data_IF_581067932613
#
_entry.id   IF_581067932613
#
_cell.length_a   1.000
_cell.length_b   1.000
_cell.length_c   1.000
_cell.angle_alpha   90.00
_cell.angle_beta   90.00
_cell.angle_gamma   90.00
#
_symmetry.space_group_name_H-M   'P 1'
#
loop_
_entity.id
_entity.type
_entity.pdbx_description
1 polymer ?
#
# COMPACT_ATOMS: atom_id res chain seq x y z
N UNK A 1 -3.15 22.45 -10.26
CA UNK A 1 -3.56 22.00 -9.23
C UNK A 1 -3.14 22.23 -8.12
N UNK A 2 -3.34 22.12 -6.89
CA UNK A 2 -3.24 22.43 -5.40
C UNK A 2 -1.91 21.42 -5.32
N UNK A 3 -0.51 21.49 -4.35
CA UNK A 3 0.04 20.47 -4.27
C UNK A 3 -0.66 19.69 -2.68
N UNK A 4 -1.06 18.78 -2.89
CA UNK A 4 -1.26 17.56 -2.40
C UNK A 4 -0.30 17.47 -0.96
N UNK A 5 -0.41 17.30 0.39
CA UNK A 5 0.29 17.07 1.02
C UNK A 5 0.70 15.68 1.15
N UNK A 6 1.88 15.39 1.23
CA UNK A 6 2.32 13.88 1.73
C UNK A 6 3.10 13.43 3.07
N UNK A 7 3.19 12.25 3.38
CA UNK A 7 4.07 11.87 4.63
C UNK A 7 5.39 12.49 4.20
N UNK A 8 5.70 13.01 5.53
CA UNK A 8 6.88 13.53 5.93
C UNK A 8 7.63 12.20 6.24
N UNK A 9 9.52 12.36 6.42
CA UNK A 9 10.16 11.28 6.53
C UNK A 9 9.85 10.41 8.35
N UNK A 10 9.38 11.16 9.32
CA UNK A 10 9.40 10.95 9.97
C UNK A 10 7.76 9.89 10.66
N UNK A 11 6.61 9.95 9.47
CA UNK A 11 5.59 9.91 8.84
C UNK A 11 5.68 8.86 8.25
N UNK A 12 6.76 8.75 7.18
CA UNK A 12 7.08 7.25 6.77
C UNK A 12 7.41 6.07 7.30
N UNK A 13 8.29 6.11 8.26
CA UNK A 13 8.77 5.05 9.05
C UNK A 13 7.83 4.72 9.95
N UNK A 14 6.96 5.08 10.25
CA UNK A 14 5.36 4.81 10.36
C UNK A 14 5.11 3.93 10.14
N UNK A 15 4.28 4.41 8.49
CA UNK A 15 4.02 3.95 7.67
C UNK A 15 4.86 2.46 7.22
N UNK A 16 6.13 2.53 7.29
CA UNK A 16 6.83 0.98 7.14
C UNK A 16 6.58 0.32 8.34
N UNK A 17 6.92 0.80 9.03
CA UNK A 17 6.18 -0.26 10.55
C UNK A 17 4.99 -0.78 10.60
N UNK A 18 3.95 -0.33 10.36
CA UNK A 18 2.84 -0.57 10.20
C UNK A 18 2.53 -1.35 8.99
N UNK A 19 3.19 -1.53 7.77
CA UNK A 19 3.47 -2.17 6.81
C UNK A 19 3.89 -3.84 7.22
N UNK A 20 4.50 -3.81 7.57
CA UNK A 20 5.92 -4.89 8.48
C UNK A 20 4.78 -5.89 9.49
N UNK A 21 4.15 -5.41 10.48
CA UNK A 21 3.20 -6.07 10.98
C UNK A 21 2.01 -6.29 10.17
N UNK A 22 1.12 -5.46 9.56
CA UNK A 22 0.46 -5.87 8.91
C UNK A 22 0.59 -7.26 8.10
N UNK A 23 1.65 -7.06 7.35
CA UNK A 23 2.27 -8.40 6.83
C UNK A 23 2.47 -9.59 7.54
N UNK A 24 3.03 -9.52 8.75
CA UNK A 24 2.56 -10.21 9.90
C UNK A 24 1.54 -10.74 10.68
N UNK A 25 0.56 -9.94 11.00
CA UNK A 25 -0.66 -10.31 11.38
C UNK A 25 -1.54 -11.31 10.29
N UNK A 26 -1.08 -10.55 9.04
CA UNK A 26 -2.37 -11.53 7.39
C UNK A 26 -1.69 -12.58 7.49
N UNK A 27 -0.03 -13.08 7.02
CA UNK A 27 0.05 -14.15 7.52
C UNK A 27 0.11 -15.02 8.36
N UNK A 28 0.20 -14.80 9.29
CA UNK A 28 -0.48 -15.29 10.88
C UNK A 28 -1.54 -15.80 10.85
N UNK A 29 -2.66 -15.11 10.31
CA UNK A 29 -3.97 -15.31 10.64
C UNK A 29 -4.51 -16.35 9.28
N UNK A 30 -3.90 -16.04 8.42
CA UNK A 30 -3.84 -17.16 7.06
C UNK A 30 -2.97 -18.74 6.88
N UNK A 31 -2.25 -18.69 8.11
CA UNK A 31 -1.21 -19.70 8.16
C UNK A 31 0.11 -19.94 7.07
N UNK A 32 -0.24 -18.24 6.55
CA UNK A 32 0.89 -18.84 4.72
C UNK A 32 2.46 -18.75 5.57
N UNK A 33 2.61 -19.88 4.29
CA UNK A 33 4.49 -19.84 4.64
C UNK A 33 5.49 -18.96 3.99
N UNK A 34 6.40 -18.46 4.59
CA UNK A 34 7.25 -17.14 3.85
C UNK A 34 7.17 -17.55 2.30
N UNK A 35 7.27 -18.69 2.33
CA UNK A 35 7.43 -18.90 0.48
C UNK A 35 5.96 -18.82 0.03
N UNK A 36 4.80 -18.64 0.26
CA UNK A 36 3.76 -18.28 -0.21
C UNK A 36 3.63 -16.64 -0.35
N UNK A 37 4.12 -16.39 1.16
CA UNK A 37 4.15 -14.65 1.05
C UNK A 37 5.06 -14.18 -0.10
N UNK A 38 6.04 -14.66 0.06
CA UNK A 38 7.59 -14.26 -1.17
C UNK A 38 6.98 -14.02 -2.49
N UNK A 39 5.67 -14.68 -2.93
CA UNK A 39 5.12 -15.26 -4.28
C UNK A 39 4.50 -13.95 -4.30
N UNK A 40 3.54 -13.86 -3.74
CA UNK A 40 2.88 -12.71 -3.72
C UNK A 40 3.33 -11.16 -4.03
N UNK A 41 3.72 -10.82 -5.42
CA UNK A 41 4.67 -9.69 -5.79
C UNK A 41 3.60 -8.50 -5.65
N UNK A 42 3.59 -7.57 -4.78
CA UNK A 42 2.92 -6.59 -4.36
C UNK A 42 4.27 -5.52 -3.66
N UNK A 43 3.89 -3.86 -3.69
CA UNK A 43 3.87 -2.62 -3.43
C UNK A 43 3.53 -1.97 -2.93
N UNK A 44 3.98 -1.28 -1.67
CA UNK A 44 3.12 0.04 -0.71
C UNK A 44 3.64 1.74 -1.53
N UNK A 45 2.97 2.16 -1.89
CA UNK A 45 3.40 3.10 -2.71
C UNK A 45 2.93 4.44 -1.97
N UNK A 46 3.52 5.67 -1.02
CA UNK A 46 2.67 6.83 -0.77
C UNK A 46 2.88 7.76 -1.95
N UNK A 47 1.93 8.73 -1.52
CA UNK A 47 1.13 9.93 -2.85
C UNK A 47 3.00 10.44 -3.19
N UNK A 48 4.07 10.51 -3.08
CA UNK A 48 5.13 11.07 -3.81
C UNK A 48 5.94 9.68 -4.89
N UNK A 49 5.12 8.50 -4.83
CA UNK A 49 5.93 7.45 -6.02
C UNK A 49 4.09 7.35 -6.75
N UNK A 50 3.52 7.83 -6.51
CA UNK A 50 2.21 7.97 -7.11
C UNK A 50 2.28 8.37 -8.36
N UNK A 51 1.72 7.33 -9.87
CA UNK A 51 1.35 8.83 -10.85
C UNK A 51 0.29 9.43 -10.66
N UNK A 52 0.29 10.21 -11.66
CA UNK A 52 -1.57 11.33 -11.56
C UNK A 52 -2.73 10.31 -11.35
N UNK A 53 -2.54 9.42 -12.30
CA UNK A 53 -4.01 8.58 -12.74
C UNK A 53 -3.99 7.48 -11.32
N UNK A 54 -2.72 7.52 -10.69
CA UNK A 54 -3.24 6.54 -8.75
C UNK A 54 -3.62 7.51 -8.32
N UNK A 55 -3.79 8.69 -7.92
CA UNK A 55 -4.52 9.63 -7.10
C UNK A 55 -5.79 9.84 -7.75
N UNK A 56 -6.60 9.48 -6.33
CA UNK A 56 -7.87 9.58 -6.23
C UNK A 56 -8.21 10.34 -4.71
N UNK A 57 -9.98 10.50 -5.10
CA UNK A 57 -10.67 11.20 -3.70
C UNK A 57 -11.46 10.27 -3.28
N UNK A 58 -11.68 10.11 -2.12
CA UNK A 58 -12.61 9.32 -1.57
C UNK A 58 -11.89 8.22 -0.21
N UNK A 59 -11.33 7.29 -0.75
CA UNK A 59 -10.66 6.53 -0.36
C UNK A 59 -9.36 6.63 0.45
N UNK A 60 -8.59 5.88 1.54
CA UNK A 60 -7.24 6.11 2.36
C UNK A 60 -6.40 5.21 1.47
N UNK A 61 -6.50 4.31 0.74
CA UNK A 61 -5.57 3.45 -0.06
C UNK A 61 -6.78 2.99 -1.25
N UNK A 62 -6.15 2.75 -2.80
CA UNK A 62 -6.74 1.75 -3.62
C UNK A 62 -5.81 0.52 -3.83
N UNK A 63 -6.14 -0.28 -4.37
CA UNK A 63 -4.93 -1.38 -4.98
C UNK A 63 -5.50 -1.62 -7.01
N UNK A 64 -4.28 -1.38 -6.95
CA UNK A 64 -3.78 -1.30 -8.74
C UNK A 64 -3.17 -2.84 -8.98
N UNK A 65 -3.95 -3.84 -9.91
CA UNK A 65 -3.22 -4.63 -10.49
C UNK A 65 -2.62 -4.69 -11.66
N UNK A 66 -1.63 -4.46 -12.12
CA UNK A 66 -0.34 -4.73 -13.09
C UNK A 66 -0.63 -5.70 -13.79
N UNK A 67 -0.42 -6.30 -15.20
CA UNK A 67 -0.04 -7.69 -15.35
C UNK A 67 1.30 -7.25 -16.35
N UNK A 68 2.66 -7.62 -15.85
CA UNK A 68 4.09 -7.28 -15.82
C UNK A 68 4.01 -8.64 -16.68
N UNK A 69 4.79 -8.35 -17.36
CA UNK A 69 5.23 -9.21 -18.89
C UNK A 69 6.76 -8.98 -18.80
N UNK A 70 8.14 -10.06 -18.78
CA UNK A 70 9.31 -9.77 -18.99
C UNK A 70 9.62 -9.67 -20.71
N UNK A 71 10.12 -8.20 -21.49
CA UNK A 71 10.50 -7.84 -22.55
C UNK A 71 11.19 -8.87 -23.24
N UNK A 72 11.79 -9.83 -22.96
CA UNK A 72 12.89 -10.68 -23.57
C UNK A 72 11.80 -12.28 -23.87
N UNK A 73 10.70 -12.57 -23.81
CA UNK A 73 10.23 -13.83 -23.71
C UNK A 73 8.65 -13.20 -24.75
N UNK A 74 8.46 -13.35 -25.66
CA UNK A 74 6.76 -13.58 -26.54
C UNK A 74 6.33 -15.16 -25.74
N UNK A 75 6.38 -15.73 -24.96
CA UNK A 75 6.04 -16.75 -23.79
C UNK A 75 4.54 -16.02 -23.54
N UNK A 76 3.29 -16.19 -23.41
CA UNK A 76 2.44 -15.51 -22.75
C UNK A 76 1.99 -16.05 -20.75
N UNK A 77 2.98 -17.36 -21.19
CA UNK A 77 2.59 -18.19 -19.97
C UNK A 77 4.04 -17.51 -18.82
N UNK A 78 4.60 -16.12 -19.14
CA UNK A 78 5.25 -15.59 -17.79
C UNK A 78 4.51 -14.32 -17.81
N UNK A 79 3.29 -14.19 -18.20
CA UNK A 79 2.80 -12.90 -17.41
C UNK A 79 2.61 -12.95 -16.12
N UNK A 80 3.20 -12.07 -15.22
CA UNK A 80 2.67 -12.48 -13.58
C UNK A 80 1.87 -11.10 -12.90
N UNK A 81 0.85 -11.23 -12.10
CA UNK A 81 0.51 -10.39 -11.60
C UNK A 81 1.09 -9.62 -10.86
N UNK A 82 1.24 -8.01 -10.89
CA UNK A 82 1.81 -7.32 -9.94
C UNK A 82 0.62 -6.33 -9.36
N UNK A 83 0.68 -6.48 -7.54
CA UNK A 83 -0.48 -5.51 -7.18
C UNK A 83 0.20 -3.99 -6.48
N UNK A 84 -0.49 -2.76 -6.73
CA UNK A 84 0.41 -1.83 -5.90
C UNK A 84 -0.79 -1.36 -5.10
N UNK A 85 -0.56 -1.01 -4.17
CA UNK A 85 -1.00 -0.70 -2.83
C UNK A 85 -0.92 0.87 -3.14
N UNK A 86 -2.11 1.73 -3.30
CA UNK A 86 -1.50 3.33 -3.92
C UNK A 86 -2.14 4.40 -2.02
N UNK A 87 -1.26 4.44 -1.09
CA UNK A 87 -2.30 5.53 -0.26
C UNK A 87 -2.17 6.52 -0.18
N UNK A 88 -3.42 7.29 -0.53
CA UNK A 88 -3.79 8.79 -0.09
C UNK A 88 -2.96 8.97 1.15
N UNK A 89 -2.28 9.76 1.20
CA UNK A 89 -1.57 10.47 1.99
C UNK A 89 -2.34 11.79 2.30
N UNK A 90 -2.60 12.12 1.58
CA UNK A 90 -3.66 13.80 1.61
C UNK A 90 -5.07 13.18 2.30
N UNK A 91 -5.34 12.00 2.10
CA UNK A 91 -6.56 11.41 2.24
C UNK A 91 -6.31 10.68 4.14
N UNK A 92 -5.40 10.39 4.25
CA UNK A 92 -4.92 9.86 5.54
C UNK A 92 -5.03 10.81 6.71
N UNK A 93 -4.10 11.61 6.32
CA UNK A 93 -3.31 13.05 6.87
C UNK A 93 -4.52 14.14 7.61
N UNK A 94 -5.63 14.26 6.31
CA UNK A 94 -6.78 14.92 6.49
C UNK A 94 -7.60 14.10 7.75
N UNK A 95 -7.31 13.39 7.99
CA UNK A 95 -8.01 12.05 9.18
C UNK A 95 -7.36 12.35 10.41
N UNK A 96 -6.32 12.17 10.20
CA UNK A 96 -5.40 12.35 11.52
C UNK A 96 -5.61 13.57 12.30
N UNK A 97 -5.84 14.60 11.30
CA UNK A 97 -5.23 16.02 11.62
C UNK A 97 -6.86 16.67 12.49
N UNK A 98 -8.41 16.02 11.71
CA UNK A 98 -9.24 16.17 12.33
C UNK A 98 -9.44 15.22 13.46
N UNK A 99 -8.82 14.25 13.63
CA UNK A 99 -9.28 13.21 14.90
C UNK A 99 -7.84 13.48 15.86
N UNK A 100 -7.73 13.80 16.70
CA UNK A 100 -6.52 13.99 17.63
C UNK A 100 -5.98 13.05 18.59
N UNK A 101 -7.34 11.92 18.50
CA UNK A 101 -6.90 10.56 18.83
C UNK A 101 -6.62 9.13 18.22
N UNK A 102 -6.55 10.12 16.97
CA UNK A 102 -6.51 8.60 16.00
C UNK A 102 -4.71 8.26 15.50
N UNK A 103 -4.00 7.97 16.49
CA UNK A 103 -2.60 7.65 15.90
C UNK A 103 -2.50 6.91 14.49
N UNK A 104 -1.69 7.67 13.72
CA UNK A 104 -0.90 7.43 12.41
C UNK A 104 -0.82 6.03 11.90
N UNK A 105 -0.01 5.30 13.09
CA UNK A 105 0.22 3.75 12.80
C UNK A 105 -0.86 3.06 13.16
N UNK A 106 -2.10 3.49 14.17
CA UNK A 106 -3.27 2.65 14.32
C UNK A 106 -3.41 2.40 13.23
N UNK A 107 -3.90 3.51 12.30
CA UNK A 107 -5.09 3.74 11.36
C UNK A 107 -4.06 2.70 9.88
N UNK A 108 -3.02 3.42 9.60
CA UNK A 108 -2.15 2.42 8.19
C UNK A 108 -1.99 1.26 8.32
N UNK A 109 -1.86 0.43 9.91
CA UNK A 109 -2.04 -1.14 10.07
C UNK A 109 -3.52 -0.90 9.39
N UNK A 110 -4.19 -0.47 9.89
CA UNK A 110 -6.03 -1.01 9.73
C UNK A 110 -6.06 -0.98 7.95
N UNK A 111 -5.74 0.08 7.40
CA UNK A 111 -5.85 0.58 6.32
C UNK A 111 -4.99 -0.84 5.28
N UNK A 112 -4.33 -0.74 5.69
CA UNK A 112 -2.85 -1.93 5.49
C UNK A 112 -3.59 -3.30 5.70
N UNK A 113 -4.17 -3.83 6.74
CA UNK A 113 -4.64 -5.10 6.91
C UNK A 113 -5.97 -4.89 5.78
N UNK A 114 -6.32 -4.24 5.94
CA UNK A 114 -7.86 -4.13 4.66
C UNK A 114 -7.17 -4.40 3.41
N UNK A 115 -6.56 -3.72 2.64
CA UNK A 115 -5.99 -4.21 1.37
C UNK A 115 -5.42 -5.07 1.32
N UNK A 116 -4.74 -5.63 2.26
CA UNK A 116 -3.94 -7.28 1.87
C UNK A 116 -5.21 -8.68 2.02
N UNK A 117 -6.25 -8.27 2.51
CA UNK A 117 -7.14 -9.39 2.46
C UNK A 117 -8.10 -9.62 1.30
#
# INVERSE_FOLDING_TARGET
>A
MKKLQTFKTDQIKIVNDSVEIAEELVSNHYKMSASQWLHRRYDVKTLVDLNPDEVVHGPYAQIIRYKGQRKDTSLESLTYDFYKICLQDHSILAIIEQLSEMKLFSFTLYIIIHELI
#
